data_IF_306975022971
#
_entry.id   IF_306975022971
#
_cell.length_a   1.000
_cell.length_b   1.000
_cell.length_c   1.000
_cell.angle_alpha   90.00
_cell.angle_beta   90.00
_cell.angle_gamma   90.00
#
_symmetry.space_group_name_H-M   'P 1'
#
loop_
_entity.id
_entity.type
_entity.pdbx_description
1 polymer ?
#
# COMPACT_ATOMS: atom_id res chain seq x y z
N UNK A 1 35.22 -31.45 12.71
CA UNK A 1 34.64 -29.90 13.19
C UNK A 1 34.66 -29.38 12.14
N UNK A 2 33.27 -28.52 11.73
CA UNK A 2 33.18 -27.99 10.72
C UNK A 2 33.59 -26.76 10.12
N UNK A 3 34.09 -25.95 9.77
CA UNK A 3 34.46 -24.95 9.58
C UNK A 3 33.47 -23.80 9.95
N UNK A 4 33.96 -22.43 10.89
CA UNK A 4 33.15 -21.85 10.70
C UNK A 4 32.12 -20.61 9.69
N UNK A 5 33.02 -21.18 8.76
CA UNK A 5 32.26 -20.11 7.43
C UNK A 5 30.84 -20.79 6.95
N UNK A 6 31.02 -22.55 7.56
CA UNK A 6 29.87 -22.79 6.84
C UNK A 6 28.65 -22.60 7.59
N UNK A 7 29.42 -22.42 9.50
CA UNK A 7 27.80 -21.92 10.31
C UNK A 7 27.75 -20.62 10.28
N UNK A 8 28.08 -19.90 9.34
CA UNK A 8 28.15 -17.89 9.01
C UNK A 8 27.27 -18.33 7.84
N UNK A 9 27.84 -19.10 6.63
CA UNK A 9 26.88 -19.22 4.97
C UNK A 9 25.07 -20.02 5.83
N UNK A 10 25.18 -20.71 6.48
CA UNK A 10 23.88 -21.65 7.09
C UNK A 10 23.27 -20.31 7.96
N UNK A 11 23.70 -19.24 8.69
CA UNK A 11 22.56 -18.51 9.31
C UNK A 11 22.65 -16.91 9.08
N UNK A 12 23.14 -16.91 7.26
CA UNK A 12 22.90 -16.04 6.83
C UNK A 12 22.03 -15.88 5.60
N UNK A 13 21.93 -17.05 4.94
CA UNK A 13 20.97 -17.88 3.95
C UNK A 13 19.41 -17.22 4.40
N UNK A 14 19.12 -17.83 5.52
CA UNK A 14 17.73 -18.17 6.42
C UNK A 14 17.42 -16.48 6.96
N UNK A 15 18.69 -15.60 7.53
CA UNK A 15 18.44 -14.23 7.66
C UNK A 15 17.21 -12.92 6.18
N UNK A 16 18.45 -13.65 5.51
CA UNK A 16 17.59 -13.29 3.98
C UNK A 16 16.92 -13.58 3.30
N UNK A 17 16.20 -14.66 3.31
CA UNK A 17 15.28 -15.27 3.40
C UNK A 17 13.81 -14.62 3.85
N UNK A 18 14.10 -14.67 5.70
CA UNK A 18 13.73 -14.34 6.10
C UNK A 18 13.33 -12.98 6.03
N UNK A 19 13.91 -12.13 5.82
CA UNK A 19 13.63 -10.80 5.28
C UNK A 19 12.94 -10.52 4.07
N UNK A 20 13.32 -11.28 3.18
CA UNK A 20 12.50 -11.31 1.93
C UNK A 20 11.17 -11.73 1.93
N UNK A 21 11.12 -12.60 3.11
CA UNK A 21 9.71 -13.19 2.86
C UNK A 21 8.54 -12.31 4.11
N UNK A 22 9.48 -11.33 4.81
CA UNK A 22 8.88 -10.19 5.53
C UNK A 22 8.45 -9.05 5.27
N UNK A 23 9.28 -8.79 3.58
CA UNK A 23 9.63 -7.46 3.04
C UNK A 23 7.72 -8.15 1.63
N UNK A 24 7.90 -9.29 0.93
CA UNK A 24 6.57 -9.57 0.37
C UNK A 24 5.15 -9.50 1.57
N UNK A 25 5.44 -10.31 2.36
CA UNK A 25 4.49 -9.66 3.33
C UNK A 25 3.73 -8.33 3.21
N UNK A 26 4.43 -7.51 3.81
CA UNK A 26 4.72 -5.75 3.60
C UNK A 26 3.75 -5.88 2.54
N UNK A 27 4.26 -5.90 1.46
CA UNK A 27 4.23 -5.65 0.09
C UNK A 27 2.48 -6.32 -0.22
N UNK A 28 2.24 -7.82 -0.12
CA UNK A 28 0.78 -8.17 -0.13
C UNK A 28 -0.27 -7.29 1.06
N UNK A 29 0.07 -7.06 2.04
CA UNK A 29 -0.81 -6.57 3.34
C UNK A 29 -0.85 -5.29 2.47
N UNK A 30 -0.18 -4.10 2.11
CA UNK A 30 -0.49 -3.08 1.40
C UNK A 30 -1.44 -3.00 0.30
N UNK A 31 -1.04 -4.20 -1.01
CA UNK A 31 -1.99 -4.64 -1.88
C UNK A 31 -3.68 -4.42 -1.21
N UNK A 32 -3.41 -5.38 -0.41
CA UNK A 32 -5.05 -5.70 0.15
C UNK A 32 -5.18 -4.65 1.08
N UNK A 33 -4.57 -3.79 0.98
CA UNK A 33 -5.58 -2.45 2.19
C UNK A 33 -5.86 -1.33 0.86
N UNK A 34 -4.84 -1.14 -0.05
CA UNK A 34 -5.61 -0.39 -1.17
C UNK A 34 -7.09 -0.75 -1.76
N UNK A 35 -6.87 -2.25 -2.34
CA UNK A 35 -7.71 -2.92 -3.11
C UNK A 35 -9.25 -2.85 -2.31
N UNK A 36 -8.97 -2.75 -0.59
CA UNK A 36 -9.95 -2.89 -0.04
C UNK A 36 -10.50 -1.48 0.51
N UNK A 37 -9.92 -0.37 0.20
CA UNK A 37 -10.21 1.30 0.05
C UNK A 37 -10.62 1.55 -1.49
N UNK A 38 -9.87 0.93 -2.29
CA UNK A 38 -10.84 1.36 -3.79
C UNK A 38 -12.61 0.75 -3.75
N UNK A 39 -12.46 -0.70 -2.90
CA UNK A 39 -13.52 -1.59 -3.21
C UNK A 39 -14.86 -0.37 -1.93
N UNK A 40 -14.42 0.02 -1.13
CA UNK A 40 -15.05 0.82 -0.53
C UNK A 40 -15.75 2.29 -0.85
N UNK A 41 -14.48 2.90 -1.58
CA UNK A 41 -14.55 4.10 -2.08
C UNK A 41 -15.54 4.02 -3.58
N UNK A 42 -15.83 2.96 -4.07
CA UNK A 42 -16.47 2.95 -5.21
C UNK A 42 -18.31 2.67 -4.66
N UNK A 43 -18.00 1.75 -3.77
CA UNK A 43 -19.23 1.66 -3.10
C UNK A 43 -19.66 2.66 -2.55
N UNK A 44 -18.87 3.54 -1.81
CA UNK A 44 -19.34 5.07 -1.56
C UNK A 44 -20.17 6.34 -2.59
N UNK A 45 -19.03 5.95 -4.01
CA UNK A 45 -19.39 6.51 -4.92
C UNK A 45 -20.80 6.34 -5.42
N UNK A 46 -21.25 5.42 -5.61
CA UNK A 46 -22.36 4.66 -6.30
C UNK A 46 -23.18 4.66 -5.27
N UNK A 47 -23.40 5.14 -3.60
CA UNK A 47 -24.63 4.88 -2.65
C UNK A 47 -24.61 7.06 -2.51
N UNK A 48 -23.54 7.40 -3.21
CA UNK A 48 -23.06 9.01 -3.02
C UNK A 48 -23.00 9.06 -0.80
N UNK A 49 -22.58 8.01 0.05
CA UNK A 49 -22.72 8.25 1.08
C UNK A 49 -21.44 7.84 1.56
N UNK A 50 -20.76 8.71 2.13
CA UNK A 50 -19.67 8.17 3.37
C UNK A 50 -19.70 7.09 4.60
N UNK A 51 -20.25 6.11 3.75
CA UNK A 51 -20.69 4.51 4.79
C UNK A 51 -18.86 4.63 5.78
N UNK A 52 -19.39 4.12 7.12
CA UNK A 52 -18.67 3.30 8.16
C UNK A 52 -17.63 2.13 7.47
N UNK A 53 -17.94 1.49 6.47
CA UNK A 53 -16.96 0.86 5.75
C UNK A 53 -15.75 1.72 4.77
N UNK A 54 -16.16 2.94 4.33
CA UNK A 54 -15.15 3.53 3.93
C UNK A 54 -13.77 4.09 4.75
N UNK A 55 -14.64 4.82 5.72
CA UNK A 55 -14.04 4.97 7.21
C UNK A 55 -12.90 4.37 7.83
N UNK A 56 -13.50 3.18 7.78
CA UNK A 56 -13.05 1.61 8.34
C UNK A 56 -11.74 1.36 7.85
N UNK A 57 -11.90 1.62 6.02
CA UNK A 57 -11.20 1.11 5.19
C UNK A 57 -9.83 2.37 4.72
N UNK A 58 -10.19 3.55 4.96
CA UNK A 58 -9.45 4.32 5.20
C UNK A 58 -8.45 4.54 6.43
N UNK A 59 -8.94 4.10 7.59
CA UNK A 59 -7.76 3.93 9.03
C UNK A 59 -6.86 2.75 8.77
N UNK A 60 -7.49 2.20 7.46
CA UNK A 60 -6.32 1.01 7.52
C UNK A 60 -4.94 1.44 6.83
N UNK A 61 -5.31 2.13 5.53
CA UNK A 61 -4.47 2.86 4.55
C UNK A 61 -3.60 3.75 5.35
N UNK A 62 -3.65 4.27 6.29
CA UNK A 62 -2.56 5.28 7.01
C UNK A 62 -1.63 5.04 7.89
N UNK A 63 -1.54 3.75 7.96
CA UNK A 63 -0.65 3.13 9.16
C UNK A 63 0.86 2.80 8.69
N UNK A 64 1.23 2.12 7.34
CA UNK A 64 2.00 1.66 6.91
C UNK A 64 2.24 1.99 5.67
N UNK A 65 1.75 2.64 4.45
CA UNK A 65 1.99 3.38 3.50
C UNK A 65 3.10 4.23 3.10
N UNK A 66 3.20 4.63 2.06
CA UNK A 66 3.63 5.86 1.49
C UNK A 66 3.06 6.94 1.76
N UNK A 67 3.53 8.23 1.52
CA UNK A 67 2.87 9.62 2.23
C UNK A 67 1.69 9.79 0.75
N UNK A 68 1.95 9.46 -0.67
CA UNK A 68 1.60 10.09 -1.58
C UNK A 68 0.12 8.74 -1.66
N UNK A 69 -0.03 7.81 -1.63
CA UNK A 69 -1.18 7.23 -1.42
C UNK A 69 -2.20 7.50 -0.32
N UNK A 70 -1.51 8.05 1.05
CA UNK A 70 -2.50 8.27 2.02
C UNK A 70 -2.65 10.03 1.47
N UNK A 71 -1.98 10.73 0.89
CA UNK A 71 -2.53 12.12 0.86
C UNK A 71 -3.91 11.91 -0.19
N UNK A 72 -3.71 10.91 -1.66
CA UNK A 72 -4.73 11.03 -2.15
C UNK A 72 -6.05 10.41 -1.78
N UNK A 73 -5.67 9.53 -0.76
CA UNK A 73 -6.93 8.49 -0.27
C UNK A 73 -7.99 9.95 0.91
N UNK A 74 -7.03 10.31 1.24
CA UNK A 74 -7.02 12.18 2.11
C UNK A 74 -8.02 12.87 1.30
N UNK A 75 -7.23 13.35 0.01
CA UNK A 75 -8.23 13.85 -0.47
C UNK A 75 -9.59 12.87 -1.30
N UNK A 76 -9.53 12.20 -1.54
CA UNK A 76 -10.65 11.52 -1.89
C UNK A 76 -11.61 11.76 -1.07
N UNK A 77 -11.64 10.90 0.42
CA UNK A 77 -12.72 11.16 1.31
C UNK A 77 -12.90 12.54 1.67
N UNK A 78 -12.06 14.14 1.59
CA UNK A 78 -12.73 15.41 1.78
C UNK A 78 -13.65 15.60 0.61
N UNK A 79 -13.58 14.93 -0.33
CA UNK A 79 -14.05 15.28 -0.85
C UNK A 79 -15.39 14.38 -1.13
N UNK A 80 -15.80 13.11 -0.81
CA UNK A 80 -16.75 12.44 -0.64
C UNK A 80 -17.59 13.28 1.04
N UNK A 81 -16.96 13.44 1.38
CA UNK A 81 -17.66 14.03 2.99
C UNK A 81 -18.01 16.01 2.10
N UNK A 82 -17.54 16.38 1.29
CA UNK A 82 -18.28 17.42 1.14
C UNK A 82 -19.61 17.97 0.59
N UNK A 83 -19.82 16.69 0.41
CA UNK A 83 -21.52 16.31 -0.44
C UNK A 83 -21.91 17.36 -1.80
N UNK A 84 -21.37 18.20 -2.33
CA UNK A 84 -21.14 18.97 -3.15
C UNK A 84 -20.42 18.64 -4.02
N UNK A 85 -19.10 18.34 -3.71
CA UNK A 85 -18.40 17.75 -4.86
C UNK A 85 -19.07 16.93 -6.03
N UNK A 86 -18.61 17.64 -7.32
CA UNK A 86 -19.26 16.75 -8.78
C UNK A 86 -18.47 15.18 -8.85
N UNK A 87 -19.35 14.59 -9.57
CA UNK A 87 -18.84 12.86 -10.24
C UNK A 87 -17.34 12.88 -10.49
N UNK A 88 -17.20 14.10 -11.43
CA UNK A 88 -16.02 14.10 -12.49
C UNK A 88 -14.74 14.67 -11.38
N UNK A 89 -15.06 15.41 -10.10
CA UNK A 89 -14.34 15.53 -8.97
C UNK A 89 -13.54 14.20 -8.48
N UNK A 90 -14.75 13.45 -7.82
CA UNK A 90 -14.89 12.24 -6.72
C UNK A 90 -14.20 11.06 -7.86
N UNK A 91 -14.44 11.03 -9.19
CA UNK A 91 -13.47 10.57 -10.30
C UNK A 91 -12.16 10.69 -10.04
N UNK A 92 -12.40 11.70 -10.76
CA UNK A 92 -10.47 12.60 -10.51
C UNK A 92 -9.51 12.12 -9.08
N UNK A 93 -10.30 11.99 -8.33
CA UNK A 93 -9.67 11.97 -6.58
C UNK A 93 -9.47 10.57 -6.99
N UNK A 94 -10.14 9.58 -7.44
CA UNK A 94 -10.10 8.33 -7.43
C UNK A 94 -9.06 7.62 -8.16
N UNK A 95 -8.74 8.22 -9.55
CA UNK A 95 -7.66 8.19 -10.14
C UNK A 95 -6.50 8.09 -9.56
N UNK A 96 -6.12 9.39 -8.96
CA UNK A 96 -5.08 10.19 -8.53
C UNK A 96 -4.71 8.72 -7.27
N UNK A 97 -5.64 8.74 -6.71
CA UNK A 97 -5.63 7.45 -5.44
C UNK A 97 -4.80 6.12 -5.94
N UNK A 98 -5.22 5.15 -7.63
CA UNK A 98 -4.75 4.34 -7.84
C UNK A 98 -3.44 4.50 -8.67
N UNK A 99 -3.22 5.73 -9.13
CA UNK A 99 -2.13 6.13 -9.61
C UNK A 99 -1.00 5.99 -8.48
N UNK A 100 -1.25 6.75 -7.56
CA UNK A 100 -0.43 6.95 -6.54
C UNK A 100 -0.11 5.69 -6.03
N UNK A 101 -1.42 4.80 -5.40
CA UNK A 101 -1.05 3.62 -5.18
C UNK A 101 -0.30 2.31 -6.18
N UNK A 102 -0.77 2.62 -7.28
CA UNK A 102 0.27 2.22 -8.53
C UNK A 102 1.83 2.19 -8.46
N UNK A 103 2.38 3.55 -8.10
CA UNK A 103 3.74 3.94 -8.27
C UNK A 103 4.52 3.44 -6.79
N UNK A 104 3.61 3.56 -5.97
CA UNK A 104 3.67 3.23 -4.58
C UNK A 104 4.78 1.46 -4.24
N UNK A 105 3.61 0.68 -4.73
CA UNK A 105 3.83 -0.69 -5.28
C UNK A 105 5.09 -0.94 -5.95
N UNK A 106 4.70 0.07 -6.89
CA UNK A 106 5.96 -0.77 -8.08
C UNK A 106 7.20 -0.30 -7.70
N UNK A 107 7.71 0.80 -6.78
CA UNK A 107 8.38 1.44 -6.62
C UNK A 107 8.94 0.29 -5.55
N UNK A 108 8.03 -0.10 -4.48
CA UNK A 108 8.39 -0.91 -3.65
C UNK A 108 9.16 -2.71 -4.33
N UNK A 109 8.97 -2.96 -5.19
CA UNK A 109 8.66 -3.79 -6.02
C UNK A 109 10.21 -3.40 -6.65
N UNK A 110 10.46 -2.17 -6.92
CA UNK A 110 12.22 -1.87 -7.35
C UNK A 110 12.91 -1.57 -6.18
N UNK A 111 12.82 -1.39 -5.03
CA UNK A 111 13.27 -1.26 -3.90
C UNK A 111 14.11 -2.78 -3.67
N UNK A 112 13.26 -3.57 -4.04
CA UNK A 112 13.42 -4.97 -3.75
C UNK A 112 14.32 -5.92 -5.10
N UNK A 113 14.22 -5.17 -5.63
CA UNK A 113 14.99 -5.66 -7.06
C UNK A 113 16.87 -4.89 -7.42
N UNK A 114 16.95 -3.76 -6.41
CA UNK A 114 17.78 -3.05 -6.07
C UNK A 114 18.18 -3.17 -4.55
N UNK A 115 18.31 -4.53 -4.36
CA UNK A 115 19.28 -4.84 -3.06
C UNK A 115 20.15 -5.48 -3.66
N UNK A 116 21.47 -4.11 -3.66
CA UNK A 116 22.57 -4.33 -4.58
C UNK A 116 23.34 -5.20 -3.38
N UNK A 117 24.15 -6.40 -3.46
CA UNK A 117 24.89 -7.27 -2.44
C UNK A 117 26.08 -6.96 -2.47
N UNK A 118 26.50 -5.44 -2.18
CA UNK A 118 28.10 -4.86 -1.59
C UNK A 118 27.81 -3.47 -1.13
N UNK A 119 27.71 -3.49 0.01
CA UNK A 119 28.51 -2.95 1.08
C UNK A 119 28.57 -3.23 2.46
#
# INVERSE_FOLDING_TARGET
MRPLSEWLVALHTPRLTLAEQRTARVLDQRRHTCVRFQEAADAALVTRSTGPDVQRAYSLVLPEGPAEPATAAHALMESLRRHASSLDELDACRREFIESARAALSDAERGETRGDPAR
#
